data_IF_597499633793
#
_entry.id   IF_597499633793
#
_cell.length_a   1.000
_cell.length_b   1.000
_cell.length_c   1.000
_cell.angle_alpha   90.00
_cell.angle_beta   90.00
_cell.angle_gamma   90.00
#
_symmetry.space_group_name_H-M   'P 1'
#
loop_
_entity.id
_entity.type
_entity.pdbx_description
1 polymer ?
#
# COMPACT_ATOMS: atom_id res chain seq x y z
N UNK A 1 -15.49 -19.79 -11.81
CA UNK A 1 -15.27 -18.40 -10.37
C UNK A 1 -16.20 -17.13 -11.00
N UNK A 2 -16.96 -16.42 -10.43
CA UNK A 2 -17.60 -15.87 -10.37
C UNK A 2 -16.89 -14.59 -10.69
N UNK A 3 -16.67 -13.74 -11.38
CA UNK A 3 -16.31 -12.69 -11.57
C UNK A 3 -17.79 -12.05 -11.48
N UNK A 4 -17.61 -11.25 -9.51
CA UNK A 4 -18.09 -10.19 -9.29
C UNK A 4 -17.39 -8.58 -10.23
N UNK A 5 -18.86 -8.22 -10.80
CA UNK A 5 -18.02 -6.59 -11.40
C UNK A 5 -17.29 -6.21 -10.20
N UNK A 6 -16.73 -5.01 -11.04
CA UNK A 6 -15.97 -3.68 -10.58
C UNK A 6 -17.06 -3.47 -9.21
N UNK A 7 -16.42 -3.32 -7.78
CA UNK A 7 -17.30 -2.80 -7.00
C UNK A 7 -17.11 -1.35 -6.57
N UNK A 8 -17.93 0.14 -6.83
CA UNK A 8 -17.77 1.52 -6.37
C UNK A 8 -17.79 1.78 -4.58
N UNK A 9 -17.02 2.15 -3.88
CA UNK A 9 -17.20 2.49 -2.80
C UNK A 9 -16.88 3.84 -2.34
N UNK A 10 -17.41 4.35 -1.21
CA UNK A 10 -17.15 5.88 -0.99
C UNK A 10 -16.25 5.97 0.12
N UNK A 11 -15.11 6.35 0.18
CA UNK A 11 -13.95 6.63 1.02
C UNK A 11 -13.68 8.49 1.23
N UNK A 12 -13.80 8.64 2.39
CA UNK A 12 -13.97 10.08 2.57
C UNK A 12 -14.51 11.20 1.67
N UNK A 13 -15.48 10.77 1.00
CA UNK A 13 -16.57 11.48 0.08
C UNK A 13 -15.75 11.05 -1.32
N UNK A 14 -15.13 10.18 -1.57
CA UNK A 14 -14.54 9.83 -2.74
C UNK A 14 -15.17 8.53 -3.34
N UNK A 15 -16.06 8.76 -4.34
CA UNK A 15 -15.85 7.22 -5.62
C UNK A 15 -14.91 6.72 -5.39
N UNK A 16 -14.54 5.04 -5.19
CA UNK A 16 -12.97 4.50 -5.27
C UNK A 16 -13.88 2.99 -6.22
N UNK A 17 -13.33 3.10 -7.58
CA UNK A 17 -13.64 1.48 -7.89
C UNK A 17 -12.69 0.77 -8.03
N UNK A 18 -13.47 -0.61 -7.12
CA UNK A 18 -12.07 -1.93 -7.26
C UNK A 18 -12.64 -2.60 -7.72
N UNK A 19 -11.68 -3.07 -8.96
CA UNK A 19 -11.50 -4.02 -9.90
C UNK A 19 -11.59 -5.67 -9.44
N UNK A 20 -11.77 -6.24 -9.67
CA UNK A 20 -11.58 -7.93 -9.24
C UNK A 20 -11.72 -7.95 -7.67
N UNK A 21 -13.33 -7.39 -6.90
CA UNK A 21 -13.40 -7.48 -5.42
C UNK A 21 -13.26 -9.29 -4.87
N UNK A 22 -13.45 -9.88 -5.67
CA UNK A 22 -13.46 -11.54 -5.16
C UNK A 22 -12.57 -12.17 -5.11
N UNK A 23 -11.09 -11.48 -5.37
CA UNK A 23 -9.53 -11.81 -6.06
C UNK A 23 -9.32 -12.77 -4.12
N UNK A 24 -8.59 -13.42 -3.97
CA UNK A 24 -8.07 -13.86 -2.60
C UNK A 24 -6.58 -13.32 -2.97
N UNK A 25 -6.76 -12.44 -2.06
CA UNK A 25 -4.80 -12.04 -1.98
C UNK A 25 -4.23 -12.99 -0.76
N UNK A 26 -4.56 -13.41 0.07
CA UNK A 26 -4.33 -13.90 1.18
C UNK A 26 -4.66 -15.48 1.31
N UNK A 27 -4.12 -16.19 0.75
CA UNK A 27 -4.52 -17.90 0.69
C UNK A 27 -5.00 -18.10 1.93
N UNK A 28 -4.07 -18.12 2.77
CA UNK A 28 -3.94 -18.64 4.41
C UNK A 28 -5.14 -18.21 5.13
N UNK A 29 -5.08 -16.81 4.65
CA UNK A 29 -6.43 -16.58 5.60
C UNK A 29 -7.80 -16.21 4.38
N UNK A 30 -8.02 -17.01 3.54
CA UNK A 30 -9.30 -16.24 2.62
C UNK A 30 -9.75 -15.17 2.55
N UNK A 31 -8.55 -14.30 2.51
CA UNK A 31 -8.95 -12.65 2.90
C UNK A 31 -8.79 -12.06 1.12
N UNK A 32 -10.21 -11.26 0.72
CA UNK A 32 -10.33 -10.72 -0.51
C UNK A 32 -9.61 -9.42 -0.65
N UNK A 33 -9.47 -9.23 -1.98
CA UNK A 33 -9.38 -7.70 -1.97
C UNK A 33 -10.20 -6.65 -1.56
N UNK A 34 -11.27 -6.89 -1.47
CA UNK A 34 -12.39 -6.09 -1.05
C UNK A 34 -12.05 -5.97 0.40
N UNK A 35 -12.15 -7.01 0.97
CA UNK A 35 -11.62 -7.09 2.91
C UNK A 35 -10.79 -6.05 3.01
N UNK A 36 -9.22 -6.16 2.07
CA UNK A 36 -8.15 -5.90 2.42
C UNK A 36 -8.43 -3.82 2.33
N UNK A 37 -8.96 -3.58 0.70
CA UNK A 37 -9.72 -2.41 0.78
C UNK A 37 -10.55 -1.77 2.04
N UNK A 38 -11.62 -2.84 2.46
CA UNK A 38 -12.57 -2.29 3.93
C UNK A 38 -11.51 -1.79 5.17
N UNK A 39 -10.74 -2.77 5.11
CA UNK A 39 -9.42 -2.87 6.44
C UNK A 39 -8.77 -1.40 6.33
N UNK A 40 -8.04 -1.25 5.11
CA UNK A 40 -7.20 0.52 4.91
C UNK A 40 -8.60 1.11 5.32
N UNK A 41 -9.88 1.47 4.59
CA UNK A 41 -10.26 2.39 5.32
C UNK A 41 -10.79 2.74 6.59
N UNK A 42 -11.09 1.76 7.17
CA UNK A 42 -11.22 1.46 9.17
C UNK A 42 -10.38 2.19 9.87
N UNK A 43 -8.81 2.09 9.24
CA UNK A 43 -7.73 2.34 10.49
C UNK A 43 -7.30 3.69 8.95
N UNK A 44 -7.62 3.92 8.05
CA UNK A 44 -7.02 5.23 7.62
C UNK A 44 -6.86 6.49 8.17
N UNK A 45 -7.60 6.64 9.48
CA UNK A 45 -7.71 8.02 9.72
C UNK A 45 -6.79 7.76 11.15
N UNK A 46 -6.37 6.99 11.33
CA UNK A 46 -5.16 6.73 12.60
C UNK A 46 -3.85 6.27 11.93
N UNK A 47 -3.85 5.40 10.59
CA UNK A 47 -2.62 5.26 10.00
C UNK A 47 -2.08 6.26 9.25
N UNK A 48 -3.56 7.47 8.23
CA UNK A 48 -2.76 8.90 7.64
C UNK A 48 -2.23 9.70 8.92
N UNK A 49 -2.01 9.72 10.16
CA UNK A 49 -1.78 10.56 10.95
C UNK A 49 -0.30 10.24 10.92
N UNK A 50 0.37 9.05 11.05
CA UNK A 50 2.01 8.85 10.79
C UNK A 50 2.49 8.77 9.94
N UNK A 51 1.78 8.88 8.67
CA UNK A 51 2.29 8.87 7.50
C UNK A 51 2.32 10.10 6.23
N UNK A 52 1.38 10.93 7.23
CA UNK A 52 0.45 12.62 6.13
C UNK A 52 2.52 13.11 5.75
N UNK A 53 2.40 13.41 4.42
CA UNK A 53 3.35 14.17 4.21
C UNK A 53 4.71 13.44 3.81
N UNK A 54 4.80 12.34 4.06
CA UNK A 54 6.06 11.41 3.39
C UNK A 54 6.04 10.76 2.18
N UNK A 55 6.95 10.87 1.11
CA UNK A 55 7.19 9.87 0.13
C UNK A 55 7.18 8.26 0.71
N UNK A 56 6.37 7.40 0.35
CA UNK A 56 5.61 6.15 0.46
C UNK A 56 6.58 5.28 -1.17
N UNK A 57 7.00 4.31 -0.86
CA UNK A 57 6.92 2.77 -1.80
C UNK A 57 6.05 2.06 -1.56
N UNK A 58 4.86 1.61 -2.57
CA UNK A 58 4.14 1.03 -2.87
C UNK A 58 4.71 -0.22 -3.28
N UNK A 59 4.58 -1.37 -2.10
CA UNK A 59 4.85 -3.09 -2.30
C UNK A 59 3.52 -3.82 -2.87
N UNK A 60 3.50 -3.81 -4.09
CA UNK A 60 2.04 -4.53 -4.72
C UNK A 60 2.62 -5.97 -5.22
N UNK A 61 1.47 -6.54 -4.39
CA UNK A 61 0.91 -8.16 -4.83
C UNK A 61 -0.02 -7.95 -5.74
N UNK A 62 0.12 -8.25 -7.35
CA UNK A 62 -0.96 -8.14 -8.27
C UNK A 62 -1.57 -9.82 -8.08
N UNK A 63 -0.85 -10.53 -7.63
CA UNK A 63 -1.57 -11.96 -8.21
C UNK A 63 -1.47 -12.63 -6.63
N UNK A 64 -1.26 -12.21 -5.52
CA UNK A 64 -1.26 -12.48 -4.14
C UNK A 64 0.09 -12.36 -3.48
N UNK A 65 -0.60 -12.80 -1.84
CA UNK A 65 0.99 -12.64 -1.28
C UNK A 65 1.87 -13.79 -1.12
N UNK A 66 0.88 -15.01 -1.94
CA UNK A 66 2.16 -16.16 -2.15
C UNK A 66 2.98 -16.09 -3.62
N UNK A 67 3.32 -15.12 -4.37
CA UNK A 67 4.14 -14.38 -5.47
C UNK A 67 4.94 -13.55 -5.37
N UNK A 68 5.62 -13.18 -5.99
CA UNK A 68 7.08 -12.50 -5.95
C UNK A 68 6.50 -10.59 -5.98
N UNK A 69 6.42 -9.90 -4.95
CA UNK A 69 5.87 -8.51 -4.76
C UNK A 69 7.08 -7.81 -6.23
N UNK A 70 5.85 -6.82 -6.63
CA UNK A 70 6.68 -5.31 -7.10
C UNK A 70 6.80 -4.29 -6.21
N UNK A 71 7.78 -3.46 -6.51
CA UNK A 71 8.10 -2.24 -5.63
C UNK A 71 7.55 -0.78 -6.57
N UNK A 72 6.58 -0.45 -6.49
CA UNK A 72 6.90 1.18 -7.20
C UNK A 72 7.36 2.15 -6.34
N UNK A 73 8.06 3.09 -6.88
CA UNK A 73 9.05 4.13 -6.09
C UNK A 73 7.95 5.48 -6.94
N UNK A 74 7.60 5.10 -8.14
CA UNK A 74 7.08 5.83 -9.07
C UNK A 74 5.33 6.64 -8.93
N UNK A 75 5.05 7.57 -9.29
CA UNK A 75 3.50 7.57 -9.50
C UNK A 75 3.22 7.11 -10.77
N UNK A 76 2.61 6.47 -10.94
CA UNK A 76 1.93 6.41 -12.56
C UNK A 76 1.33 7.38 -13.32
N UNK A 77 1.52 6.98 -14.36
CA UNK A 77 1.33 8.13 -14.92
C UNK A 77 -0.69 8.24 -15.21
N UNK A 78 -1.07 7.19 -15.51
CA UNK A 78 -2.69 6.55 -14.80
C UNK A 78 -3.24 6.91 -13.60
N UNK A 79 -3.18 8.20 -12.65
CA UNK A 79 -3.28 8.03 -11.48
C UNK A 79 -4.79 8.96 -11.71
N UNK A 80 -5.25 8.96 -10.67
CA UNK A 80 -6.64 10.22 -10.19
C UNK A 80 -6.12 11.64 -9.97
N UNK A 81 -6.77 12.27 -10.26
CA UNK A 81 -6.05 13.90 -10.37
C UNK A 81 -5.89 14.42 -8.98
N UNK A 82 -6.34 13.99 -7.66
CA UNK A 82 -6.51 14.14 -6.38
C UNK A 82 -5.16 13.32 -5.77
N UNK A 83 -4.41 12.68 -6.80
CA UNK A 83 -3.64 11.64 -5.68
C UNK A 83 -2.48 12.81 -5.48
N UNK A 84 -1.61 12.84 -4.57
CA UNK A 84 -0.11 13.51 -4.64
C UNK A 84 0.99 12.94 -5.54
N UNK A 85 2.28 13.99 -5.90
CA UNK A 85 3.20 13.39 -6.44
C UNK A 85 4.30 12.72 -5.54
N UNK A 86 4.55 12.77 -4.82
CA UNK A 86 5.23 12.54 -3.71
C UNK A 86 5.29 11.31 -3.26
N UNK A 87 5.69 10.28 -4.06
CA UNK A 87 6.29 8.71 -4.10
C UNK A 87 8.02 9.42 -4.08
N UNK A 88 8.47 8.39 -3.22
CA UNK A 88 9.86 8.46 -2.83
C UNK A 88 10.69 8.63 -4.11
N UNK A 89 11.74 10.01 -4.06
CA UNK A 89 12.48 10.23 -5.37
C UNK A 89 13.53 8.87 -5.01
N UNK A 90 14.00 7.89 -5.82
CA UNK A 90 15.02 7.30 -6.06
C UNK A 90 16.21 8.59 -5.78
N UNK A 91 16.93 7.99 -4.56
CA UNK A 91 18.39 8.33 -4.48
C UNK A 91 19.49 8.02 -5.91
N UNK A 92 19.57 8.88 -6.33
CA UNK A 92 20.54 8.49 -7.37
C UNK A 92 22.03 8.59 -6.41
N UNK A 93 22.83 7.85 -7.09
CA UNK A 93 24.19 7.41 -6.30
C UNK A 93 24.47 6.98 -5.20
N UNK A 94 25.06 5.42 -4.90
CA UNK A 94 26.22 4.78 -3.75
C UNK A 94 26.76 6.07 -2.99
N UNK A 95 26.60 5.97 -1.47
CA UNK A 95 27.52 5.42 -0.48
C UNK A 95 26.80 4.62 0.55
N UNK A 96 27.76 3.31 0.79
CA UNK A 96 27.44 2.77 2.13
C UNK A 96 27.88 3.89 3.38
N UNK A 97 26.75 4.22 3.72
CA UNK A 97 26.80 4.62 5.41
C UNK A 97 25.80 3.48 6.22
N UNK A 98 26.13 2.87 6.30
CA UNK A 98 25.54 1.92 7.49
C UNK A 98 25.31 2.66 8.71
N UNK A 99 24.20 3.50 9.19
CA UNK A 99 23.76 4.02 10.17
C UNK A 99 23.88 3.08 11.41
N UNK A 100 24.44 2.93 12.61
CA UNK A 100 24.27 1.72 13.58
C UNK A 100 23.44 1.99 14.22
N UNK A 101 22.82 0.97 14.71
CA UNK A 101 21.27 0.86 15.45
C UNK A 101 22.38 1.32 16.98
N UNK A 102 21.29 2.24 17.49
CA UNK A 102 21.27 2.64 19.19
C UNK A 102 21.29 1.10 19.90
N UNK A 103 22.42 0.83 20.41
CA UNK A 103 22.31 -0.24 21.35
C UNK A 103 21.57 0.08 22.82
N UNK A 104 20.89 -0.23 22.72
CA UNK A 104 19.87 -0.34 24.03
C UNK A 104 20.92 -0.82 25.02
N UNK A 105 21.03 -0.07 26.24
CA UNK A 105 21.87 -0.25 27.58
C UNK A 105 21.25 -1.78 28.01
N UNK A 106 22.01 -2.64 28.17
CA UNK A 106 21.50 -4.14 28.98
C UNK A 106 22.16 -4.20 30.06
N UNK A 107 21.53 -3.52 31.16
CA UNK A 107 21.80 -3.90 32.75
C UNK A 107 20.47 -3.69 33.09
N UNK A 108 19.71 -4.70 34.19
CA UNK A 108 18.41 -5.07 34.81
C UNK A 108 18.59 -4.11 35.75
#
# INVERSE_FOLDING_TARGET
>A
MTQAGAVTIEIAGRAVTVTNPAKVFFGSAGITKLDLVRYYASVAEGALRGISGRPIVLKRYVNGTDEEPFFQKRAPPSRPSWLGKDLARPSAAGDAAASPAPRLPTSW
#
